data_IF_388074623303
#
_entry.id   IF_388074623303
#
_cell.length_a   1.000
_cell.length_b   1.000
_cell.length_c   1.000
_cell.angle_alpha   90.00
_cell.angle_beta   90.00
_cell.angle_gamma   90.00
#
_symmetry.space_group_name_H-M   'P 1'
#
loop_
_entity.id
_entity.type
_entity.pdbx_description
1 polymer ?
#
# COMPACT_ATOMS: atom_id res chain seq x y z
N UNK A 1 -34.67 30.15 26.67
CA UNK A 1 -33.66 30.86 25.97
C UNK A 1 -33.57 30.27 24.27
N UNK A 2 -34.23 29.82 23.48
CA UNK A 2 -34.06 29.42 22.26
C UNK A 2 -33.12 29.67 20.96
N UNK A 3 -32.23 28.67 21.24
CA UNK A 3 -31.00 28.92 20.12
C UNK A 3 -31.39 29.33 18.72
N UNK A 4 -31.48 30.78 18.61
CA UNK A 4 -31.47 30.91 17.33
C UNK A 4 -30.43 30.96 16.25
N UNK A 5 -30.72 29.66 15.70
CA UNK A 5 -29.53 29.36 14.32
C UNK A 5 -29.95 30.30 13.51
N UNK A 6 -28.06 31.02 12.64
CA UNK A 6 -27.93 31.23 11.96
C UNK A 6 -27.92 31.34 10.41
N UNK A 7 -29.03 32.02 9.45
CA UNK A 7 -28.67 31.76 8.35
C UNK A 7 -27.12 32.30 7.90
N UNK A 8 -27.03 31.12 7.10
CA UNK A 8 -25.47 31.25 6.13
C UNK A 8 -25.73 32.23 4.92
N UNK A 9 -24.73 33.10 4.80
CA UNK A 9 -24.12 34.03 3.65
C UNK A 9 -23.85 33.03 2.39
N UNK A 10 -24.08 33.83 1.36
CA UNK A 10 -23.73 33.10 0.16
C UNK A 10 -22.23 33.13 -0.03
N UNK A 11 -21.56 32.36 -0.03
CA UNK A 11 -19.82 32.41 0.07
C UNK A 11 -19.61 31.39 -1.01
N UNK A 12 -18.19 31.12 -1.35
CA UNK A 12 -18.11 30.16 -2.09
C UNK A 12 -17.94 29.00 -1.75
N UNK A 13 -18.24 27.85 -2.57
CA UNK A 13 -18.33 26.29 -2.18
C UNK A 13 -17.03 26.21 -1.30
N UNK A 14 -16.93 25.62 -0.03
CA UNK A 14 -15.72 25.09 0.47
C UNK A 14 -16.55 23.53 1.00
N UNK A 15 -16.45 23.08 0.43
CA UNK A 15 -17.21 21.26 0.94
C UNK A 15 -16.44 20.76 2.56
N UNK A 16 -17.03 20.11 3.42
CA UNK A 16 -16.61 19.89 4.34
C UNK A 16 -17.18 18.28 4.31
N UNK A 17 -16.75 17.14 4.84
CA UNK A 17 -17.33 16.28 6.07
C UNK A 17 -17.66 16.11 6.83
N UNK A 18 -19.10 16.24 7.72
CA UNK A 18 -19.23 16.09 9.29
C UNK A 18 -19.41 14.81 9.55
N UNK A 19 -19.29 14.80 11.16
CA UNK A 19 -18.92 13.49 12.09
C UNK A 19 -20.41 12.64 11.87
N UNK A 20 -21.12 12.92 11.54
CA UNK A 20 -22.46 12.62 11.01
C UNK A 20 -22.37 11.70 9.55
N UNK A 21 -20.74 11.55 8.97
CA UNK A 21 -21.05 11.07 7.86
C UNK A 21 -21.63 12.05 6.45
N UNK A 22 -22.03 12.96 6.55
CA UNK A 22 -22.38 14.10 6.05
C UNK A 22 -21.72 14.54 5.27
N UNK A 23 -21.52 15.15 3.60
CA UNK A 23 -20.98 16.36 3.03
C UNK A 23 -22.07 17.79 3.10
N UNK A 24 -21.36 18.73 3.79
CA UNK A 24 -21.67 19.78 3.67
C UNK A 24 -21.13 21.12 2.87
N UNK A 25 -21.81 21.91 2.01
CA UNK A 25 -21.02 22.76 0.55
C UNK A 25 -20.23 24.10 1.54
N UNK A 26 -20.66 24.07 3.19
CA UNK A 26 -19.85 25.06 4.02
C UNK A 26 -19.73 24.63 4.76
N UNK A 27 -18.72 25.02 6.12
CA UNK A 27 -18.52 24.96 7.25
C UNK A 27 -20.29 25.63 8.15
N UNK A 28 -20.43 26.73 7.88
CA UNK A 28 -21.14 27.35 7.86
C UNK A 28 -22.66 26.77 8.09
N UNK A 29 -23.05 25.58 6.83
CA UNK A 29 -24.04 24.80 6.43
C UNK A 29 -23.64 23.40 7.49
N UNK A 30 -22.43 23.07 7.95
CA UNK A 30 -23.23 22.07 9.16
C UNK A 30 -22.94 22.60 10.26
N UNK A 31 -22.32 23.91 10.66
CA UNK A 31 -23.34 24.58 11.77
C UNK A 31 -24.08 25.14 12.27
N UNK A 32 -24.94 25.14 11.08
CA UNK A 32 -26.58 25.65 11.31
C UNK A 32 -27.14 24.09 11.02
N UNK A 33 -26.89 23.37 10.42
CA UNK A 33 -27.35 22.00 10.67
C UNK A 33 -27.54 21.93 12.22
N UNK A 34 -26.41 21.58 12.66
CA UNK A 34 -26.11 21.46 14.01
C UNK A 34 -27.01 21.89 14.96
N UNK A 35 -26.94 23.30 14.80
CA UNK A 35 -27.91 24.18 15.99
C UNK A 35 -29.68 23.65 15.31
N UNK A 36 -29.55 23.63 14.33
CA UNK A 36 -31.50 23.01 14.02
C UNK A 36 -32.16 21.96 14.28
N UNK A 37 -30.69 21.04 14.24
CA UNK A 37 -31.04 19.11 14.81
C UNK A 37 -30.86 19.15 16.19
N UNK A 38 -30.17 20.30 16.83
CA UNK A 38 -29.81 20.02 18.15
C UNK A 38 -28.69 19.27 17.83
N UNK A 39 -27.88 18.52 16.69
CA UNK A 39 -26.55 17.27 17.02
C UNK A 39 -25.49 18.14 17.11
N UNK A 40 -24.88 17.39 17.94
CA UNK A 40 -23.41 17.94 18.00
C UNK A 40 -23.03 17.44 16.67
N UNK A 41 -22.31 18.03 15.59
CA UNK A 41 -22.07 18.22 14.38
C UNK A 41 -20.93 18.60 14.25
N UNK A 42 -19.51 18.11 13.89
CA UNK A 42 -18.26 18.83 14.03
C UNK A 42 -17.85 18.20 12.51
N UNK A 43 -16.66 19.14 11.67
CA UNK A 43 -16.17 19.04 11.07
C UNK A 43 -14.73 17.99 11.17
N UNK A 44 -15.20 16.89 10.51
CA UNK A 44 -14.43 15.60 10.15
C UNK A 44 -13.13 15.35 9.66
N UNK A 45 -13.50 16.07 8.60
CA UNK A 45 -12.20 16.38 7.49
C UNK A 45 -12.87 17.44 6.42
N UNK A 46 -11.71 17.95 5.28
CA UNK A 46 -12.19 18.92 4.59
C UNK A 46 -12.15 18.35 3.20
N UNK A 47 -12.94 18.60 2.33
CA UNK A 47 -13.86 17.96 1.19
C UNK A 47 -15.25 17.43 1.49
N UNK A 48 -15.09 16.58 0.93
CA UNK A 48 -16.54 15.81 0.75
C UNK A 48 -16.55 14.44 1.48
N UNK A 49 -17.18 13.59 1.98
CA UNK A 49 -17.53 12.66 2.52
C UNK A 49 -17.43 10.70 1.39
N UNK A 50 -17.05 10.11 1.61
CA UNK A 50 -16.30 9.64 3.06
C UNK A 50 -14.84 10.44 2.95
N UNK A 51 -14.83 10.46 4.12
CA UNK A 51 -12.99 11.30 4.08
C UNK A 51 -12.39 10.36 3.56
N UNK A 52 -11.44 11.35 2.92
CA UNK A 52 -9.82 10.11 2.76
C UNK A 52 -9.14 9.70 3.88
N UNK A 53 -8.98 8.41 3.94
CA UNK A 53 -8.34 8.13 5.44
C UNK A 53 -7.17 9.10 5.26
N UNK A 54 -6.95 9.90 6.19
CA UNK A 54 -5.64 10.72 6.38
C UNK A 54 -4.77 9.81 7.09
N UNK A 55 -3.43 9.48 6.54
CA UNK A 55 -2.67 9.08 7.79
C UNK A 55 -2.58 10.03 8.70
N UNK A 56 -3.76 9.83 10.15
CA UNK A 56 -3.13 10.69 10.89
C UNK A 56 -2.14 10.76 11.50
N UNK A 57 -0.98 12.18 11.92
CA UNK A 57 -0.67 12.28 12.69
C UNK A 57 -1.01 11.87 14.14
N UNK A 58 -1.50 10.71 14.15
CA UNK A 58 -0.71 10.00 15.46
C UNK A 58 1.05 9.62 14.96
N UNK A 59 1.69 9.69 16.03
CA UNK A 59 2.83 9.71 15.97
C UNK A 59 3.06 8.33 15.17
N UNK A 60 4.36 8.42 14.42
CA UNK A 60 5.07 6.97 14.54
C UNK A 60 5.70 6.27 15.46
N UNK A 61 4.02 5.89 16.17
CA UNK A 61 4.75 4.48 16.88
C UNK A 61 4.63 4.06 15.30
N UNK A 62 6.36 3.80 15.13
CA UNK A 62 6.98 2.67 14.38
C UNK A 62 6.23 1.55 14.96
N UNK A 63 4.82 0.97 14.46
CA UNK A 63 4.46 -0.63 14.70
C UNK A 63 6.34 -0.89 14.76
N UNK A 64 6.37 -1.45 16.09
CA UNK A 64 7.73 -1.99 16.00
C UNK A 64 7.39 -3.53 15.36
N UNK A 65 7.73 -4.17 14.44
CA UNK A 65 7.42 -5.28 13.61
C UNK A 65 8.72 -6.00 14.31
N UNK A 66 8.27 -6.91 14.98
CA UNK A 66 9.32 -8.12 15.52
C UNK A 66 9.24 -8.53 14.06
N UNK A 67 10.96 -9.44 14.31
CA UNK A 67 11.88 -10.39 13.55
C UNK A 67 10.19 -11.38 12.54
N UNK A 68 9.05 -11.71 13.59
CA UNK A 68 7.98 -12.41 13.81
C UNK A 68 7.07 -12.20 12.48
N UNK A 69 7.24 -10.77 12.36
CA UNK A 69 5.91 -10.13 11.59
C UNK A 69 6.58 -9.88 10.59
N UNK A 70 7.94 -9.55 10.59
CA UNK A 70 8.28 -9.91 9.08
C UNK A 70 8.87 -11.15 8.30
N UNK A 71 8.63 -12.23 9.39
CA UNK A 71 9.01 -13.40 8.63
C UNK A 71 7.56 -14.07 8.07
N UNK A 72 5.88 -13.59 8.80
CA UNK A 72 4.68 -13.65 8.47
C UNK A 72 4.46 -13.15 7.14
N UNK A 73 5.09 -12.18 7.27
CA UNK A 73 5.39 -11.13 5.46
C UNK A 73 5.56 -11.60 4.30
N UNK A 74 6.53 -12.09 4.39
CA UNK A 74 7.30 -13.02 3.71
C UNK A 74 7.01 -14.68 3.67
N UNK A 75 6.70 -14.86 4.45
CA UNK A 75 5.58 -16.26 4.28
C UNK A 75 4.73 -15.85 3.15
N UNK A 76 3.45 -15.05 3.94
CA UNK A 76 2.23 -14.74 2.75
C UNK A 76 2.69 -14.30 1.53
N UNK A 77 3.87 -13.77 1.44
CA UNK A 77 4.15 -12.47 -0.14
C UNK A 77 5.24 -14.37 -1.08
N UNK A 78 5.34 -14.77 -0.16
CA UNK A 78 6.21 -16.21 -1.42
C UNK A 78 5.02 -17.08 -1.47
N UNK A 79 3.83 -17.78 -0.62
CA UNK A 79 2.79 -18.41 -1.20
C UNK A 79 1.88 -18.01 -1.99
N UNK A 80 1.49 -15.94 -2.05
CA UNK A 80 0.62 -15.34 -3.28
C UNK A 80 1.52 -15.48 -4.34
N UNK A 81 3.25 -15.30 -4.46
CA UNK A 81 3.62 -15.69 -5.57
C UNK A 81 3.73 -16.95 -6.11
N UNK A 82 3.89 -18.14 -5.03
CA UNK A 82 3.80 -19.23 -5.67
C UNK A 82 2.51 -19.62 -6.64
N UNK A 83 1.33 -19.22 -6.05
CA UNK A 83 -0.13 -19.30 -6.33
C UNK A 83 -0.31 -18.71 -7.88
N UNK A 84 0.06 -17.16 -8.18
CA UNK A 84 0.58 -16.37 -9.12
C UNK A 84 1.29 -16.74 -10.33
N UNK A 85 2.46 -17.65 -9.71
CA UNK A 85 3.23 -18.65 -10.73
C UNK A 85 2.37 -19.65 -11.71
N UNK A 86 2.16 -20.58 -10.70
CA UNK A 86 1.17 -21.63 -10.99
C UNK A 86 -0.39 -21.18 -11.62
N UNK A 87 -0.80 -20.33 -10.93
CA UNK A 87 -1.87 -19.39 -12.17
C UNK A 87 -1.49 -18.98 -13.72
N UNK A 88 0.02 -18.28 -13.74
CA UNK A 88 0.26 -17.98 -14.90
C UNK A 88 0.83 -19.12 -15.90
N UNK A 89 1.23 -20.66 -15.32
CA UNK A 89 1.82 -21.39 -15.66
C UNK A 89 0.98 -22.25 -16.91
N UNK A 90 0.11 -22.09 -16.23
CA UNK A 90 -1.34 -22.79 -16.63
C UNK A 90 -1.52 -22.88 -18.28
N UNK A 91 -1.24 -21.18 -18.48
CA UNK A 91 -1.10 -21.45 -20.68
C UNK A 91 0.09 -21.56 -21.21
N UNK A 92 0.80 -22.32 -20.43
CA UNK A 92 2.48 -23.40 -21.53
C UNK A 92 1.84 -24.48 -21.55
N UNK A 93 1.14 -24.71 -22.18
CA UNK A 93 1.16 -26.14 -23.26
C UNK A 93 2.68 -26.62 -22.68
N UNK A 94 2.68 -27.76 -22.11
CA UNK A 94 3.91 -28.58 -22.01
C UNK A 94 4.68 -28.82 -23.36
N UNK A 95 6.10 -27.94 -23.41
CA UNK A 95 6.70 -28.38 -24.49
C UNK A 95 8.49 -28.81 -23.11
N UNK A 96 8.34 -30.20 -22.87
CA UNK A 96 9.62 -30.63 -22.74
C UNK A 96 10.72 -29.40 -23.32
N UNK A 97 11.71 -29.12 -21.81
CA UNK A 97 12.91 -28.57 -22.60
C UNK A 97 13.39 -29.36 -21.98
N UNK A 98 14.57 -30.06 -22.50
CA UNK A 98 15.94 -30.94 -22.43
C UNK A 98 16.73 -29.98 -21.03
N UNK A 99 17.92 -30.77 -20.44
CA UNK A 99 18.91 -30.11 -19.84
C UNK A 99 19.75 -29.37 -20.41
N UNK A 100 20.32 -28.37 -19.22
CA UNK A 100 21.16 -27.51 -19.30
C UNK A 100 21.95 -26.88 -21.01
N UNK A 101 21.66 -25.71 -20.59
CA UNK A 101 23.28 -24.60 -21.49
C UNK A 101 23.40 -23.49 -20.47
N UNK A 102 24.15 -23.45 -19.65
CA UNK A 102 25.48 -22.90 -18.75
C UNK A 102 25.37 -21.85 -20.07
N UNK A 103 25.10 -20.73 -19.46
CA UNK A 103 25.89 -19.38 -19.86
C UNK A 103 26.39 -18.29 -18.56
N UNK A 104 27.43 -18.25 -18.52
CA UNK A 104 27.90 -17.40 -17.37
C UNK A 104 28.23 -16.04 -17.80
N UNK A 105 27.46 -15.07 -17.15
CA UNK A 105 28.30 -13.84 -16.29
C UNK A 105 27.58 -13.41 -15.00
N UNK A 106 28.46 -14.03 -14.02
CA UNK A 106 28.44 -14.20 -12.49
C UNK A 106 27.01 -14.84 -12.04
N UNK A 107 27.41 -15.73 -11.72
CA UNK A 107 27.19 -16.55 -10.10
C UNK A 107 25.15 -16.79 -10.13
N UNK A 108 25.47 -18.10 -9.62
CA UNK A 108 24.06 -19.03 -9.36
C UNK A 108 23.03 -18.30 -9.04
N UNK A 109 21.65 -19.16 -9.30
CA UNK A 109 20.54 -18.09 -9.76
C UNK A 109 19.91 -17.61 -8.05
N UNK A 110 20.47 -16.45 -8.14
CA UNK A 110 20.29 -15.67 -6.65
C UNK A 110 18.66 -15.69 -6.37
N UNK A 111 17.73 -15.76 -7.20
CA UNK A 111 16.68 -16.17 -7.11
C UNK A 111 15.56 -17.27 -7.53
N UNK A 112 15.15 -18.26 -6.40
CA UNK A 112 14.79 -19.56 -7.04
C UNK A 112 13.06 -18.80 -7.34
N UNK A 113 12.63 -19.68 -8.99
CA UNK A 113 11.23 -19.53 -9.03
C UNK A 113 10.67 -19.91 -8.17
N UNK A 114 9.45 -19.45 -7.52
CA UNK A 114 8.84 -18.30 -8.10
C UNK A 114 9.06 -16.94 -7.81
N UNK A 115 9.90 -16.43 -6.84
CA UNK A 115 10.86 -15.31 -6.46
C UNK A 115 11.42 -14.36 -7.56
N UNK A 116 12.02 -15.04 -8.62
CA UNK A 116 12.49 -13.90 -9.80
C UNK A 116 11.81 -13.64 -10.90
N UNK A 117 10.20 -14.65 -10.77
CA UNK A 117 9.09 -14.46 -11.77
C UNK A 117 8.44 -13.12 -11.24
N UNK A 118 8.07 -12.95 -10.25
CA UNK A 118 7.67 -12.03 -9.34
C UNK A 118 8.26 -10.95 -9.81
N UNK A 119 9.63 -10.91 -9.48
CA UNK A 119 10.75 -9.70 -9.80
C UNK A 119 10.29 -8.97 -11.24
N UNK A 120 10.45 -10.28 -11.99
CA UNK A 120 10.24 -9.55 -13.49
C UNK A 120 9.04 -8.93 -14.16
N UNK A 121 7.99 -9.08 -13.56
CA UNK A 121 6.37 -8.71 -13.64
C UNK A 121 6.37 -7.59 -12.86
N UNK A 122 7.31 -7.29 -11.63
CA UNK A 122 6.82 -5.97 -10.99
C UNK A 122 7.90 -4.82 -11.42
N UNK A 123 9.28 -5.29 -12.45
CA UNK A 123 10.02 -4.65 -12.98
C UNK A 123 9.39 -4.40 -14.41
N UNK A 124 8.70 -3.06 -14.29
CA UNK A 124 7.69 -2.57 -15.75
C UNK A 124 8.66 -1.87 -16.67
N UNK A 125 9.71 -1.21 -16.26
CA UNK A 125 10.79 -0.77 -17.07
C UNK A 125 12.00 -1.19 -16.68
N UNK A 126 12.18 -2.55 -16.40
CA UNK A 126 12.81 -3.42 -17.24
C UNK A 126 14.39 -3.32 -16.92
N UNK A 127 14.57 -2.64 -15.83
CA UNK A 127 15.97 -2.06 -15.48
C UNK A 127 16.43 -2.54 -13.99
N UNK A 128 16.22 -3.96 -13.77
CA UNK A 128 16.40 -4.68 -12.97
C UNK A 128 16.99 -4.03 -11.27
N UNK A 129 15.91 -3.26 -11.48
CA UNK A 129 15.53 -2.63 -9.96
C UNK A 129 14.28 -2.34 -9.58
N UNK A 130 13.52 -2.41 -8.75
CA UNK A 130 12.13 -2.36 -8.10
C UNK A 130 12.11 -0.92 -7.20
N UNK A 131 11.58 0.05 -7.97
CA UNK A 131 11.55 1.68 -7.14
C UNK A 131 10.36 0.77 -6.15
N UNK A 132 9.97 1.86 -5.38
CA UNK A 132 8.41 2.80 -4.77
C UNK A 132 7.44 2.03 -5.34
N UNK A 133 7.60 3.11 -6.38
CA UNK A 133 6.04 2.95 -7.17
C UNK A 133 5.92 0.92 -7.76
N UNK A 134 6.92 0.71 -8.61
CA UNK A 134 6.46 -0.53 -8.67
C UNK A 134 6.31 -1.49 -7.49
N UNK A 135 7.03 -1.79 -6.17
CA UNK A 135 6.29 -2.39 -5.17
C UNK A 135 5.32 -1.98 -5.15
N UNK A 136 4.65 -0.50 -5.00
CA UNK A 136 3.39 -0.34 -4.36
C UNK A 136 2.48 -1.21 -4.42
N UNK A 137 2.22 -2.19 -5.57
CA UNK A 137 1.10 -3.27 -6.14
C UNK A 137 1.56 -4.01 -5.28
N UNK A 138 2.26 -4.89 -4.53
CA UNK A 138 2.91 -5.83 -3.52
C UNK A 138 2.52 -5.09 -2.16
N UNK A 139 2.08 -4.01 -1.36
CA UNK A 139 1.64 -3.24 -0.19
C UNK A 139 0.32 -3.52 -0.63
N UNK A 140 -0.39 -4.94 0.01
CA UNK A 140 -1.40 -5.54 -0.10
C UNK A 140 -2.33 -5.03 1.06
N UNK A 141 -3.25 -4.20 0.24
CA UNK A 141 -4.02 -3.40 1.49
C UNK A 141 -3.57 -2.46 1.89
N UNK A 142 -3.88 -1.43 2.62
CA UNK A 142 -3.43 -0.23 3.46
C UNK A 142 -3.52 -0.98 5.35
N UNK A 143 -3.67 -2.08 5.01
CA UNK A 143 -3.75 -3.10 6.17
C UNK A 143 -2.72 -3.90 6.84
N UNK A 144 -1.67 -3.94 6.14
CA UNK A 144 -0.38 -4.94 6.61
C UNK A 144 0.87 -3.74 7.30
N UNK A 145 0.94 -3.29 7.75
CA UNK A 145 1.58 -1.97 8.42
C UNK A 145 3.39 -2.41 8.67
N UNK A 146 3.58 -3.67 8.12
CA UNK A 146 4.75 -4.75 8.50
C UNK A 146 5.35 -4.37 6.88
N UNK A 147 4.73 -4.68 5.93
CA UNK A 147 5.06 -5.07 4.64
C UNK A 147 6.20 -3.52 4.39
N UNK A 148 5.79 -2.27 4.61
CA UNK A 148 6.66 -1.32 4.47
C UNK A 148 7.78 -1.65 5.06
N UNK A 149 7.75 -2.00 6.42
CA UNK A 149 9.17 -1.86 7.23
C UNK A 149 9.39 -3.09 6.74
N UNK A 150 9.59 -4.28 6.16
CA UNK A 150 9.79 -5.28 5.62
C UNK A 150 10.46 -5.10 4.08
N UNK A 151 9.39 -4.11 3.15
CA UNK A 151 10.57 -4.24 2.09
C UNK A 151 11.54 -2.86 2.13
N UNK A 152 11.71 -1.58 2.87
CA UNK A 152 12.59 -1.34 3.43
C UNK A 152 14.05 -1.87 4.18
N UNK A 153 13.59 -2.79 5.05
CA UNK A 153 14.70 -3.81 5.66
C UNK A 153 15.40 -5.10 4.13
N UNK A 154 14.61 -4.91 3.05
CA UNK A 154 15.26 -5.45 2.08
C UNK A 154 16.38 -4.27 1.54
N UNK A 155 16.06 -3.21 1.22
CA UNK A 155 17.12 -2.47 0.78
C UNK A 155 18.20 -1.98 1.27
N UNK A 156 19.45 -3.08 1.63
CA UNK A 156 20.37 -2.96 2.57
C UNK A 156 21.78 -2.23 1.92
N UNK A 157 21.35 -1.15 0.59
CA UNK A 157 21.99 0.02 0.56
C UNK A 157 21.34 1.42 0.85
N UNK A 158 20.63 1.51 1.38
CA UNK A 158 19.33 2.20 1.84
C UNK A 158 19.54 3.50 0.12
N UNK A 159 19.75 2.97 -1.02
CA UNK A 159 19.51 4.28 -2.30
C UNK A 159 17.82 3.81 -2.48
N UNK A 160 16.45 3.22 -2.13
CA UNK A 160 15.48 3.32 -2.32
C UNK A 160 14.84 2.61 -3.17
N UNK A 161 15.67 1.79 -3.53
CA UNK A 161 15.63 0.35 -4.95
C UNK A 161 16.05 -0.70 -4.77
N UNK A 162 15.26 -1.69 -5.01
CA UNK A 162 15.60 -3.26 -4.56
C UNK A 162 16.12 -3.95 -5.74
N UNK A 163 17.73 -3.99 -5.59
CA UNK A 163 18.06 -4.70 -6.70
C UNK A 163 17.46 -6.37 -6.57
N UNK A 164 17.67 -6.99 -7.84
CA UNK A 164 17.35 -8.34 -7.88
C UNK A 164 18.38 -9.47 -6.75
N UNK A 165 19.12 -8.57 -6.30
CA UNK A 165 20.38 -9.22 -5.50
C UNK A 165 19.39 -9.25 -4.25
N UNK A 166 19.20 -8.03 -3.70
CA UNK A 166 18.66 -7.86 -2.29
C UNK A 166 17.16 -8.36 -2.34
N UNK A 167 16.34 -8.69 -3.31
CA UNK A 167 15.43 -8.98 -3.48
C UNK A 167 14.83 -10.01 -2.53
N UNK A 168 16.54 -11.25 -3.63
CA UNK A 168 16.22 -12.74 -3.88
C UNK A 168 17.27 -12.62 -2.40
N UNK A 169 17.66 -11.96 -1.59
CA UNK A 169 18.29 -12.21 -0.15
C UNK A 169 17.28 -11.74 0.76
N UNK A 170 16.20 -10.86 0.81
CA UNK A 170 15.72 -10.74 1.75
C UNK A 170 14.05 -11.67 1.73
N UNK A 171 13.65 -12.25 0.78
CA UNK A 171 13.23 -13.56 0.57
C UNK A 171 13.57 -14.65 1.02
N UNK A 172 14.86 -14.62 1.41
CA UNK A 172 15.57 -15.82 1.72
C UNK A 172 15.87 -15.86 3.26
N UNK A 173 15.98 -14.85 4.00
CA UNK A 173 15.67 -14.96 5.28
C UNK A 173 14.87 -15.76 5.65
#
# INVERSE_FOLDING_TARGET
>A
PGSRCTPCPVVHPSPVCGTDGHTYSTKCKLDYQACITGKKIAVKCPGMCPCPSQPEQSSAEKKVCSESDLKEVVSRLRDWFRVLHENGNHKRVKIQKPEKNKFEVGASPICKDPLGWMFSRLDTNFDLQLDHSEIKSLYLDRNEPCSDVFFKSCDTHADKVITSSEWCTCFQK
#
